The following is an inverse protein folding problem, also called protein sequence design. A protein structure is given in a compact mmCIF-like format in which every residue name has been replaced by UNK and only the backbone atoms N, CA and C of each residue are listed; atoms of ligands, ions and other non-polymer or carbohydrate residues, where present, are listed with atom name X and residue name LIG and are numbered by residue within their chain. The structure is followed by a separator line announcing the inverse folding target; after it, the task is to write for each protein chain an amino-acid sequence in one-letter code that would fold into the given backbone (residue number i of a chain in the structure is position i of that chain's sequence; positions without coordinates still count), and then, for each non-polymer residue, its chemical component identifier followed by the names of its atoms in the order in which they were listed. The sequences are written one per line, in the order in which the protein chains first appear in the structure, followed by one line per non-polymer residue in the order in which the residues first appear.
data_IF_896656792216
#
_entry.id   IF_896656792216
#
_cell.length_a   1.000
_cell.length_b   1.000
_cell.length_c   1.000
_cell.angle_alpha   90.00
_cell.angle_beta   90.00
_cell.angle_gamma   90.00
#
_symmetry.space_group_name_H-M   'P 1'
#
loop_
_entity.id
_entity.type
_entity.pdbx_description
1 polymer ?
#
# COMPACT_ATOMS: atom_id res chain seq x y z
N UNK A 1 -20.91 17.50 -13.62
CA UNK A 1 -21.10 17.31 -11.99
C UNK A 1 -20.77 18.66 -11.05
N UNK A 2 -21.82 19.05 -10.20
CA UNK A 2 -21.43 19.98 -9.52
C UNK A 2 -21.15 19.83 -8.05
N UNK A 3 -20.41 20.54 -7.28
CA UNK A 3 -19.41 20.30 -6.10
C UNK A 3 -20.82 19.65 -5.19
N UNK A 4 -21.56 19.76 -4.88
CA UNK A 4 -22.29 19.88 -4.06
C UNK A 4 -22.82 18.16 -4.18
N UNK A 5 -23.44 17.79 -5.66
CA UNK A 5 -23.59 16.29 -6.15
C UNK A 5 -22.27 15.67 -5.88
N UNK A 6 -21.12 15.71 -5.88
CA UNK A 6 -19.86 15.04 -5.36
C UNK A 6 -19.70 14.62 -4.12
N UNK A 7 -19.95 15.73 -3.31
CA UNK A 7 -20.49 15.95 -1.76
C UNK A 7 -21.40 15.28 -1.15
N UNK A 8 -22.16 15.45 -1.93
CA UNK A 8 -23.36 14.62 -1.68
C UNK A 8 -23.30 12.74 -1.41
N UNK A 9 -22.46 12.60 -3.30
CA UNK A 9 -22.31 11.01 -2.49
C UNK A 9 -20.87 10.48 -1.96
N UNK A 10 -19.24 11.43 -1.72
CA UNK A 10 -18.99 11.59 -0.54
C UNK A 10 -19.76 11.29 1.17
N UNK A 11 -20.52 12.06 1.19
CA UNK A 11 -21.62 11.98 2.07
C UNK A 11 -22.05 10.62 2.51
N UNK A 12 -23.26 10.23 2.04
CA UNK A 12 -23.44 9.12 1.48
C UNK A 12 -22.20 7.88 1.77
N UNK A 13 -21.13 7.76 1.18
CA UNK A 13 -20.14 6.61 1.16
C UNK A 13 -19.59 6.51 2.66
N UNK A 14 -19.12 7.69 3.24
CA UNK A 14 -18.30 8.21 4.35
C UNK A 14 -19.07 8.46 5.83
N UNK A 15 -20.48 9.31 5.25
CA UNK A 15 -20.90 9.64 6.22
C UNK A 15 -20.61 11.31 6.79
N UNK A 16 -19.62 11.67 6.05
CA UNK A 16 -19.22 12.94 6.32
C UNK A 16 -18.45 13.35 4.94
N UNK A 17 -18.07 14.48 4.56
CA UNK A 17 -17.09 15.06 3.40
C UNK A 17 -15.79 15.02 4.03
N UNK A 18 -14.40 14.59 3.99
CA UNK A 18 -13.59 14.74 4.70
C UNK A 18 -13.01 15.79 3.95
N UNK A 19 -12.05 16.50 5.08
CA UNK A 19 -11.82 18.06 4.98
C UNK A 19 -10.62 17.84 3.41
N UNK A 20 -10.15 17.16 3.39
CA UNK A 20 -8.94 17.17 1.94
C UNK A 20 -9.62 16.92 0.64
N UNK A 21 -10.64 16.63 0.38
CA UNK A 21 -11.64 16.63 -0.72
C UNK A 21 -12.30 18.20 -0.31
N UNK A 22 -12.60 18.86 0.42
CA UNK A 22 -12.32 20.14 0.42
C UNK A 22 -11.64 20.88 -0.49
N UNK A 23 -10.45 20.88 -0.40
CA UNK A 23 -9.40 21.64 -0.82
C UNK A 23 -8.72 20.81 -2.07
N UNK A 24 -9.67 19.78 -3.12
CA UNK A 24 -9.68 20.19 -4.40
C UNK A 24 -10.86 21.02 -5.08
N UNK A 25 -10.08 21.40 -6.07
CA UNK A 25 -10.42 22.70 -7.06
C UNK A 25 -12.20 21.76 -7.52
N UNK A 26 -12.94 22.58 -8.06
CA UNK A 26 -13.94 22.32 -8.61
C UNK A 26 -13.63 21.56 -10.16
N UNK A 27 -12.96 22.05 -10.35
CA UNK A 27 -12.52 21.50 -11.91
C UNK A 27 -11.95 20.57 -12.07
N UNK A 28 -11.46 19.79 -10.93
CA UNK A 28 -11.24 18.24 -11.06
C UNK A 28 -11.21 17.21 -9.61
N UNK A 29 -12.52 18.10 -8.80
CA UNK A 29 -13.04 17.22 -7.53
C UNK A 29 -13.85 16.34 -8.31
N UNK A 30 -14.84 15.85 -9.47
CA UNK A 30 -15.25 15.19 -9.72
C UNK A 30 -14.09 13.75 -9.94
N UNK A 31 -13.22 14.39 -10.74
CA UNK A 31 -12.16 13.06 -10.66
C UNK A 31 -11.31 12.83 -10.44
N UNK A 32 -10.98 13.65 -9.56
CA UNK A 32 -10.07 12.77 -8.28
C UNK A 32 -10.84 12.41 -7.45
N UNK A 33 -12.33 12.11 -6.97
CA UNK A 33 -13.57 11.25 -6.45
C UNK A 33 -13.44 10.16 -7.40
N UNK A 34 -13.59 9.94 -8.48
CA UNK A 34 -14.05 9.33 -9.16
C UNK A 34 -12.49 8.00 -9.08
N UNK A 35 -11.21 8.82 -9.06
CA UNK A 35 -9.87 7.96 -8.95
C UNK A 35 -9.76 7.08 -7.63
N UNK A 36 -10.51 8.17 -6.46
CA UNK A 36 -10.53 7.82 -5.33
C UNK A 36 -11.61 6.63 -5.19
N UNK A 37 -12.48 6.05 -5.74
CA UNK A 37 -13.26 5.33 -5.81
C UNK A 37 -12.40 3.78 -6.51
N UNK A 38 -11.75 4.21 -6.99
CA UNK A 38 -11.21 3.06 -8.24
C UNK A 38 -10.17 2.83 -8.04
N UNK A 39 -9.19 3.54 -7.03
CA UNK A 39 -7.91 2.60 -6.42
C UNK A 39 -8.08 2.41 -4.83
N UNK A 40 -9.02 2.74 -3.99
CA UNK A 40 -9.25 2.83 -2.82
C UNK A 40 -9.86 2.18 -2.71
N UNK A 41 -11.28 1.54 -3.06
CA UNK A 41 -12.18 1.12 -2.50
C UNK A 41 -12.73 0.26 -3.34
N UNK A 42 -12.58 0.24 -4.89
CA UNK A 42 -12.58 -0.66 -6.29
C UNK A 42 -11.76 -2.32 -5.40
N UNK A 43 -12.50 -3.76 -5.55
CA UNK A 43 -11.56 -5.00 -5.73
C UNK A 43 -10.70 -4.76 -7.21
N UNK A 44 -9.40 -5.20 -6.33
CA UNK A 44 -8.28 -5.35 -7.82
C UNK A 44 -8.20 -6.70 -7.67
N UNK A 45 -6.89 -6.62 -8.20
CA UNK A 45 -5.83 -8.47 -7.99
C UNK A 45 -5.43 -8.99 -6.98
N UNK A 46 -4.97 -7.49 -5.92
CA UNK A 46 -4.60 -8.09 -4.60
C UNK A 46 -6.12 -7.21 -3.70
N UNK A 47 -6.33 -8.42 -2.67
CA UNK A 47 -7.60 -8.35 -1.86
C UNK A 47 -7.45 -6.79 -1.38
N UNK A 48 -8.42 -5.86 -0.83
CA UNK A 48 -7.90 -5.11 0.58
C UNK A 48 -7.40 -4.53 1.32
N UNK A 49 -7.66 -6.13 2.15
CA UNK A 49 -6.91 -5.99 3.31
C UNK A 49 -5.18 -6.33 2.94
N UNK A 50 -5.16 -7.23 2.13
CA UNK A 50 -3.67 -6.90 2.15
C UNK A 50 -2.80 -5.30 1.03
N UNK A 51 -3.94 -4.98 0.35
CA UNK A 51 -3.54 -3.49 -0.41
C UNK A 51 -3.21 -1.90 1.08
N UNK A 52 -4.11 -2.75 1.85
CA UNK A 52 -4.00 -1.58 3.56
C UNK A 52 -2.99 -2.03 4.19
N UNK A 53 -2.37 -3.63 4.40
CA UNK A 53 -0.89 -4.10 5.08
C UNK A 53 -0.36 -3.10 4.58
N UNK A 54 -0.14 -3.61 2.74
CA UNK A 54 0.81 -2.91 2.25
C UNK A 54 1.23 -1.40 2.26
N UNK A 55 0.27 -0.15 2.37
CA UNK A 55 -0.12 0.89 3.11
C UNK A 55 0.65 1.06 4.42
N UNK A 56 0.04 -0.10 5.38
CA UNK A 56 0.87 0.50 6.97
C UNK A 56 2.47 0.26 6.34
N UNK A 57 3.10 -0.60 6.06
CA UNK A 57 4.09 -0.72 5.59
C UNK A 57 4.91 0.45 4.89
N UNK A 58 4.10 1.37 4.14
CA UNK A 58 4.61 2.32 3.24
C UNK A 58 4.54 3.63 4.00
N UNK A 59 3.56 3.80 4.80
CA UNK A 59 3.23 4.50 5.98
C UNK A 59 4.34 4.68 6.62
N UNK A 60 4.57 3.33 7.65
CA UNK A 60 6.32 3.40 8.54
C UNK A 60 7.03 3.72 7.82
N UNK A 61 7.61 3.31 6.83
CA UNK A 61 8.81 3.85 6.03
C UNK A 61 9.10 4.91 5.91
N UNK A 62 7.90 5.78 5.27
CA UNK A 62 7.68 7.17 4.77
C UNK A 62 7.85 8.08 5.89
N UNK A 63 7.08 7.69 6.91
CA UNK A 63 6.71 8.39 8.20
C UNK A 63 5.83 9.26 8.04
N UNK A 64 4.73 8.52 7.15
CA UNK A 64 3.55 9.18 6.64
C UNK A 64 2.70 9.11 7.80
N UNK A 65 1.94 10.36 9.41
CA UNK A 65 1.53 10.20 9.83
C UNK A 65 0.00 9.83 9.66
N UNK A 66 -0.37 10.84 8.73
CA UNK A 66 -2.07 10.67 8.03
C UNK A 66 -2.39 9.28 7.55
N UNK A 67 -1.05 8.89 6.86
CA UNK A 67 -1.12 7.37 6.24
C UNK A 67 -1.26 6.21 7.00
N UNK A 68 -0.13 6.55 8.15
CA UNK A 68 -0.32 5.63 9.35
C UNK A 68 -1.88 5.34 9.57
N UNK A 69 -2.64 6.38 9.81
CA UNK A 69 -3.88 6.04 11.04
C UNK A 69 -5.09 5.35 9.53
N UNK A 70 -4.92 5.94 8.42
CA UNK A 70 -5.52 5.83 7.22
C UNK A 70 -5.52 4.63 7.08
N UNK A 71 -4.16 3.55 6.98
CA UNK A 71 -4.25 2.48 6.45
C UNK A 71 -4.03 1.29 7.62
N UNK A 72 -4.39 1.74 8.53
CA UNK A 72 -4.53 0.63 10.10
C UNK A 72 -5.89 0.64 10.00
N UNK A 73 -6.72 1.88 10.25
CA UNK A 73 -7.85 1.59 10.33
C UNK A 73 -8.88 0.83 9.27
N UNK A 74 -7.92 1.44 8.01
CA UNK A 74 -8.99 0.76 6.50
C UNK A 74 -8.67 -0.95 6.57
N UNK A 75 -6.91 -1.24 6.70
CA UNK A 75 -6.69 -2.84 7.30
C UNK A 75 -7.27 -3.46 7.61
N UNK A 76 -7.92 -2.90 9.24
CA UNK A 76 -8.75 -2.91 10.55
C UNK A 76 -10.27 -3.59 9.98
N UNK A 77 -10.71 -2.46 9.08
CA UNK A 77 -12.28 -2.84 8.51
C UNK A 77 -12.08 -3.80 7.39
N UNK A 78 -11.12 -4.12 6.95
CA UNK A 78 -10.77 -4.95 5.79
C UNK A 78 -10.62 -6.26 6.60
N UNK A 79 -10.54 -6.51 7.56
CA UNK A 79 -10.39 -7.77 8.62
C UNK A 79 -9.04 -8.04 8.54
N UNK A 80 -7.85 -7.34 9.26
CA UNK A 80 -7.02 -7.16 9.39
C UNK A 80 -6.90 -7.45 10.49
N UNK A 81 -5.89 -8.21 11.31
CA UNK A 81 -5.90 -8.45 12.65
C UNK A 81 -4.96 -7.96 13.21
N UNK A 82 -4.45 -7.74 14.71
CA UNK A 82 -3.24 -6.63 14.80
C UNK A 82 -2.53 -7.29 14.57
N UNK A 83 -2.09 -8.87 14.90
CA UNK A 83 -0.67 -9.69 14.68
C UNK A 83 -0.79 -9.50 12.79
N UNK A 84 -1.11 -9.25 11.85
CA UNK A 84 -0.78 -9.02 10.66
C UNK A 84 -0.56 -7.94 10.34
N UNK A 85 -0.86 -6.36 11.33
CA UNK A 85 -0.40 -5.19 10.62
C UNK A 85 1.11 -5.31 11.81
N UNK A 86 1.23 -6.46 12.92
CA UNK A 86 2.42 -6.52 13.30
C UNK A 86 3.47 -6.79 12.72
N UNK A 87 3.06 -8.08 11.91
CA UNK A 87 3.65 -8.63 10.97
C UNK A 87 4.32 -7.64 9.49
N UNK A 88 3.15 -6.97 9.03
CA UNK A 88 3.36 -6.52 7.70
C UNK A 88 4.50 -5.01 8.45
N UNK A 89 4.68 -4.47 9.59
CA UNK A 89 5.36 -3.66 10.55
C UNK A 89 6.80 -4.11 10.36
N UNK A 90 6.78 -5.32 10.80
CA UNK A 90 7.99 -5.68 11.25
C UNK A 90 8.77 -6.40 9.76
N UNK A 91 8.30 -6.55 8.99
CA UNK A 91 8.82 -7.18 7.45
C UNK A 91 8.97 -5.74 6.63
N UNK A 92 8.42 -4.53 6.98
CA UNK A 92 8.74 -2.86 6.03
C UNK A 92 9.99 -2.78 7.18
N UNK A 93 9.94 -3.30 8.49
CA UNK A 93 11.41 -2.74 8.89
C UNK A 93 12.53 -3.48 8.63
N UNK A 94 12.46 -4.97 8.43
CA UNK A 94 13.11 -5.68 7.76
C UNK A 94 13.74 -5.21 6.55
N UNK A 95 12.78 -4.94 5.28
CA UNK A 95 13.13 -4.61 4.10
C UNK A 95 14.13 -3.06 4.02
N UNK A 96 13.65 -2.51 5.17
CA UNK A 96 14.26 -1.45 5.05
C UNK A 96 15.62 -0.91 5.79
N UNK A 97 16.28 -1.93 6.78
CA UNK A 97 17.21 -2.15 6.99
C UNK A 97 18.41 -2.80 6.20
N UNK A 98 17.62 -3.82 5.65
CA UNK A 98 18.33 -4.38 4.51
C UNK A 98 18.94 -3.64 3.00
N UNK A 99 17.65 -2.94 3.13
CA UNK A 99 18.37 -1.81 2.10
C UNK A 99 19.29 -1.13 2.59
N UNK A 100 18.95 -0.31 3.51
CA UNK A 100 20.40 0.04 4.17
C UNK A 100 21.69 -0.25 4.42
N UNK A 101 21.67 -1.58 4.31
CA UNK A 101 22.75 -2.13 4.66
C UNK A 101 23.61 -2.26 3.32
N UNK A 102 22.82 -2.74 2.29
CA UNK A 102 23.31 -3.32 0.98
C UNK A 102 23.80 -1.62 -0.05
N UNK A 103 22.96 -0.77 0.17
CA UNK A 103 23.06 0.57 -0.04
C UNK A 103 24.47 0.70 0.37
N UNK A 104 24.65 1.22 1.47
CA UNK A 104 25.38 1.53 2.41
C UNK A 104 27.00 1.00 2.53
N UNK A 105 26.76 -0.16 2.23
CA UNK A 105 27.58 -1.49 1.58
C UNK A 105 28.42 -0.86 -0.13
N UNK A 106 27.28 -0.16 -0.46
CA UNK A 106 27.37 -0.42 -2.04
C UNK A 106 27.73 -0.99 -2.76
N UNK A 107 27.03 -2.53 -2.73
CA UNK A 107 27.23 -3.84 -3.42
C UNK A 107 26.57 -3.36 -4.94
N UNK A 108 27.76 -4.75 -5.57
CA UNK A 108 27.75 -3.84 -7.12
C UNK A 108 26.25 -4.38 -7.60
N UNK A 109 25.24 -3.40 -8.24
CA UNK A 109 24.17 -3.80 -8.52
C UNK A 109 23.93 -5.06 -9.51
N UNK A 110 24.94 -4.74 -10.50
CA UNK A 110 24.70 -5.71 -11.67
C UNK A 110 25.18 -7.75 -10.91
N UNK A 111 26.04 -7.31 -10.14
CA UNK A 111 26.18 -9.02 -9.53
C UNK A 111 25.08 -9.45 -8.56
N UNK A 112 24.50 -8.73 -7.80
CA UNK A 112 23.56 -9.07 -7.09
C UNK A 112 21.84 -9.13 -7.71
N UNK A 113 21.91 -8.65 -9.05
CA UNK A 113 20.89 -8.65 -10.11
C UNK A 113 21.21 -10.06 -9.85
N UNK A 114 22.45 -10.54 -10.72
CA UNK A 114 22.68 -11.66 -11.24
C UNK A 114 22.83 -13.13 -10.08
N UNK A 115 23.19 -12.69 -9.11
CA UNK A 115 22.97 -13.85 -8.02
C UNK A 115 21.50 -13.90 -7.67
N UNK A 116 20.70 -12.71 -7.46
CA UNK A 116 19.28 -13.31 -6.95
C UNK A 116 18.72 -14.30 -8.42
N UNK A 117 18.97 -13.74 -9.92
CA UNK A 117 18.24 -14.43 -10.57
C UNK A 117 19.21 -15.68 -10.73
N UNK A 118 19.67 -16.31 -10.31
CA UNK A 118 20.69 -17.67 -10.69
C UNK A 118 19.66 -18.76 -9.41
N UNK A 119 20.03 -17.97 -8.05
CA UNK A 119 19.33 -18.43 -6.48
C UNK A 119 17.47 -18.65 -7.36
N UNK A 120 16.69 -18.01 -7.70
CA UNK A 120 15.60 -17.88 -8.08
C UNK A 120 15.66 -19.54 -9.30
N UNK A 121 16.52 -19.26 -10.19
CA UNK A 121 16.59 -20.65 -10.72
C UNK A 121 16.31 -21.55 -9.97
N UNK A 122 17.55 -21.97 -9.57
CA UNK A 122 18.11 -22.62 -8.55
C UNK A 122 16.92 -23.59 -8.11
N UNK A 123 15.95 -22.59 -7.05
CA UNK A 123 14.76 -22.61 -5.81
C UNK A 123 13.72 -23.35 -7.36
N UNK A 124 13.32 -22.80 -8.28
CA UNK A 124 12.49 -22.85 -9.14
C UNK A 124 12.71 -24.36 -9.54
N UNK A 125 14.15 -24.73 -10.02
CA UNK A 125 14.30 -26.42 -10.30
C UNK A 125 14.20 -27.34 -8.97
N UNK A 126 14.27 -26.57 -8.11
CA UNK A 126 14.40 -27.91 -6.85
C UNK A 126 12.60 -27.79 -6.66
N UNK A 127 11.74 -26.96 -6.36
CA UNK A 127 10.47 -27.17 -6.61
C UNK A 127 9.85 -28.20 -7.41
N UNK A 128 10.33 -27.74 -9.17
CA UNK A 128 9.49 -28.63 -9.71
C UNK A 128 9.49 -29.99 -9.64
N UNK A 129 11.26 -30.34 -8.98
CA UNK A 129 11.66 -31.72 -8.82
C UNK A 129 10.82 -32.27 -7.56
N UNK A 130 10.16 -31.78 -6.89
CA UNK A 130 9.28 -32.19 -5.47
C UNK A 130 7.71 -32.54 -5.87
N UNK A 131 7.59 -32.17 -6.85
CA UNK A 131 6.20 -32.38 -7.71
C UNK A 131 6.05 -34.17 -8.33
#
# INVERSE_FOLDING_TARGET
MEREEVYKEIQETFGLVPGFFKLVPDSSLKLEWDLFKRVQMEEGPIPNKYRELIGVGIAATTRCRYCAVYHTELAKLNGATDAEIEDAVHWAKSQAGWSTYINGMQVDYDQFKNEVLQACAHVRKKMGKAA
#
